data_IF_706363164373
#
_entry.id   IF_706363164373
#
_cell.length_a   1.000
_cell.length_b   1.000
_cell.length_c   1.000
_cell.angle_alpha   90.00
_cell.angle_beta   90.00
_cell.angle_gamma   90.00
#
_symmetry.space_group_name_H-M   'P 1'
#
loop_
_entity.id
_entity.type
_entity.pdbx_description
1 polymer ?
#
# COMPACT_ATOMS: atom_id res chain seq x y z
N UNK A 1 28.47 0.29 6.46
CA UNK A 1 27.22 0.30 6.51
C UNK A 1 26.84 -0.56 5.78
N UNK A 2 26.20 -1.35 5.55
CA UNK A 2 25.75 -2.61 4.40
C UNK A 2 24.68 -1.92 3.66
N UNK A 3 24.96 -1.73 2.38
CA UNK A 3 23.64 -0.99 1.57
C UNK A 3 22.56 -2.14 1.32
N UNK A 4 22.03 -3.28 1.92
CA UNK A 4 21.24 -4.44 2.10
C UNK A 4 20.08 -3.50 3.00
N UNK A 5 20.39 -2.73 3.78
CA UNK A 5 19.85 -2.44 4.33
C UNK A 5 18.33 -1.23 4.04
N UNK A 6 19.20 -0.69 3.09
CA UNK A 6 18.16 0.37 1.94
C UNK A 6 16.61 -0.48 1.36
N UNK A 7 17.07 -1.57 1.55
CA UNK A 7 15.88 -2.52 1.22
C UNK A 7 14.39 -2.69 2.03
N UNK A 8 14.88 -2.00 3.33
CA UNK A 8 13.82 -2.29 4.57
C UNK A 8 13.26 -0.99 4.34
N UNK A 9 11.80 -1.26 5.20
CA UNK A 9 11.09 -0.39 5.04
C UNK A 9 10.19 -0.69 7.09
N UNK A 10 10.40 -0.24 8.16
CA UNK A 10 10.48 -0.97 9.31
C UNK A 10 8.52 0.44 9.67
N UNK A 11 8.15 -0.51 10.42
CA UNK A 11 6.73 0.36 10.54
C UNK A 11 6.94 1.81 11.67
N UNK A 12 6.54 2.75 11.87
CA UNK A 12 6.59 3.84 12.97
C UNK A 12 4.86 3.83 13.15
N UNK A 13 4.05 3.61 13.91
CA UNK A 13 3.01 3.61 14.56
C UNK A 13 2.56 4.92 15.52
N UNK A 14 2.06 5.94 15.77
CA UNK A 14 1.32 6.70 16.47
C UNK A 14 0.94 6.24 17.47
N UNK A 15 0.84 6.34 19.29
CA UNK A 15 0.40 5.74 20.20
C UNK A 15 -0.53 7.09 20.74
N UNK A 16 -1.53 6.74 21.02
CA UNK A 16 -2.02 7.92 21.58
C UNK A 16 -2.00 8.63 23.01
N UNK A 17 -1.28 8.44 23.87
CA UNK A 17 -0.45 8.25 24.98
C UNK A 17 0.86 9.35 24.87
N UNK A 18 1.47 8.37 24.07
CA UNK A 18 3.06 8.93 23.87
C UNK A 18 3.80 9.39 22.58
N UNK A 19 2.72 9.67 21.83
CA UNK A 19 3.44 9.44 20.35
C UNK A 19 4.08 8.97 19.63
N UNK A 20 5.20 9.55 18.87
CA UNK A 20 6.07 8.77 18.51
C UNK A 20 7.26 8.41 19.10
N UNK A 21 7.58 8.53 20.71
CA UNK A 21 8.20 8.73 21.32
C UNK A 21 8.58 7.65 21.71
N UNK A 22 7.91 6.41 21.91
CA UNK A 22 8.07 5.02 22.69
C UNK A 22 9.35 4.09 21.53
N UNK A 23 8.73 4.63 20.01
CA UNK A 23 9.63 4.56 18.84
C UNK A 23 10.89 4.94 18.52
N UNK A 24 11.71 5.69 19.49
CA UNK A 24 12.19 6.57 19.22
C UNK A 24 14.12 6.32 18.82
N UNK A 25 13.90 5.20 19.89
CA UNK A 25 15.15 4.21 19.79
C UNK A 25 15.26 3.34 18.27
N UNK A 26 14.07 2.62 17.67
CA UNK A 26 13.79 1.67 17.38
C UNK A 26 14.32 2.59 15.95
N UNK A 27 13.81 3.70 15.68
CA UNK A 27 13.99 5.11 14.67
C UNK A 27 15.61 5.06 14.05
N UNK A 28 15.61 5.66 15.51
CA UNK A 28 17.39 5.91 15.82
C UNK A 28 18.18 4.65 14.93
N UNK A 29 18.22 3.55 15.82
CA UNK A 29 18.74 2.64 15.42
C UNK A 29 18.46 2.22 13.82
N UNK A 30 17.24 2.45 13.11
CA UNK A 30 16.73 2.04 12.01
C UNK A 30 17.78 3.06 10.65
N UNK A 31 17.91 4.44 11.20
CA UNK A 31 18.14 5.46 10.63
C UNK A 31 19.94 5.14 10.80
N UNK A 32 20.72 4.33 11.60
CA UNK A 32 21.41 4.09 12.07
C UNK A 32 22.18 2.80 11.18
N UNK A 33 21.19 2.08 10.75
CA UNK A 33 21.36 1.24 9.39
C UNK A 33 21.22 1.43 8.66
N UNK A 34 20.64 2.50 8.27
CA UNK A 34 20.86 3.34 6.27
C UNK A 34 19.30 2.64 6.16
N UNK A 35 17.96 2.00 6.82
CA UNK A 35 17.26 1.75 6.06
C UNK A 35 16.21 2.36 4.89
N UNK A 36 15.79 2.12 3.64
CA UNK A 36 15.36 2.80 2.71
C UNK A 36 13.89 4.11 2.90
N UNK A 37 13.55 3.46 4.07
CA UNK A 37 12.63 4.54 4.31
C UNK A 37 11.57 3.54 5.49
N UNK A 38 10.35 4.32 5.63
CA UNK A 38 9.63 3.83 6.95
C UNK A 38 7.51 3.75 6.23
N UNK A 39 6.87 2.71 6.60
CA UNK A 39 5.78 2.68 6.58
C UNK A 39 5.39 3.60 8.32
N UNK A 40 4.05 4.62 7.91
CA UNK A 40 4.03 5.68 9.02
C UNK A 40 1.85 4.94 8.89
N UNK A 41 2.00 4.90 10.81
CA UNK A 41 0.47 4.88 10.81
C UNK A 41 0.11 5.74 12.22
N UNK A 42 -1.20 6.20 11.52
CA UNK A 42 -1.89 7.44 12.61
C UNK A 42 -1.29 8.32 12.53
N UNK A 43 -1.75 9.23 13.88
CA UNK A 43 -1.23 10.50 14.12
C UNK A 43 -1.66 11.94 13.63
N UNK A 44 -1.62 13.09 14.39
CA UNK A 44 -2.19 14.37 13.96
C UNK A 44 -1.32 14.44 12.80
N UNK A 45 -1.39 15.37 12.16
CA UNK A 45 -0.70 15.90 10.88
C UNK A 45 0.60 16.85 11.36
N UNK A 46 0.45 17.74 12.33
CA UNK A 46 1.28 18.38 12.95
C UNK A 46 2.60 17.36 13.60
N UNK A 47 2.13 16.34 14.10
CA UNK A 47 3.26 15.58 14.42
C UNK A 47 3.74 14.71 13.51
N UNK A 48 2.87 14.35 11.97
CA UNK A 48 3.17 13.58 11.57
C UNK A 48 4.30 14.12 10.38
N UNK A 49 4.61 15.71 10.03
CA UNK A 49 5.36 16.39 9.57
C UNK A 49 6.51 16.67 10.02
N UNK A 50 6.30 17.03 11.54
CA UNK A 50 7.61 17.23 12.66
C UNK A 50 8.32 15.91 12.37
N UNK A 51 7.69 14.66 12.13
CA UNK A 51 8.32 13.13 12.30
C UNK A 51 8.94 13.23 10.99
N UNK A 52 8.30 13.32 9.81
CA UNK A 52 9.10 13.26 8.51
C UNK A 52 9.91 14.33 7.86
N UNK A 53 9.89 15.39 8.47
CA UNK A 53 10.99 16.61 9.03
C UNK A 53 12.29 15.87 9.39
N UNK A 54 12.26 15.55 10.58
CA UNK A 54 13.29 14.94 11.24
C UNK A 54 13.96 13.67 10.71
N UNK A 55 13.21 12.85 10.41
CA UNK A 55 13.64 11.91 9.17
C UNK A 55 14.26 11.83 8.14
N UNK A 56 13.99 13.15 6.97
CA UNK A 56 14.57 13.50 6.13
C UNK A 56 15.85 14.03 6.66
N UNK A 57 16.02 14.79 7.19
CA UNK A 57 17.32 15.68 8.12
C UNK A 57 18.21 14.81 8.62
N UNK A 58 18.11 13.75 9.01
CA UNK A 58 18.83 12.93 9.55
C UNK A 58 19.46 12.04 8.75
N UNK A 59 18.59 11.29 8.14
CA UNK A 59 18.65 10.46 7.22
C UNK A 59 19.96 10.78 5.72
N UNK A 60 20.73 9.94 5.82
CA UNK A 60 22.10 10.20 4.95
C UNK A 60 21.77 9.67 3.70
N UNK A 61 20.43 8.91 2.85
CA UNK A 61 20.44 8.93 1.41
C UNK A 61 19.04 9.43 1.76
N UNK A 62 18.33 9.47 0.08
CA UNK A 62 17.04 9.91 0.54
C UNK A 62 15.80 9.12 0.43
N UNK A 63 14.66 9.54 1.47
CA UNK A 63 14.48 7.96 2.08
C UNK A 63 12.93 7.96 1.10
N UNK A 64 12.22 7.17 1.04
CA UNK A 64 11.06 6.58 0.47
C UNK A 64 9.75 6.42 2.02
N UNK A 65 9.20 7.46 2.29
CA UNK A 65 8.18 7.38 3.36
C UNK A 65 6.61 7.25 2.53
N UNK A 66 5.88 5.96 3.44
CA UNK A 66 4.94 5.70 2.73
C UNK A 66 3.67 5.66 3.59
N UNK A 67 2.30 5.39 3.24
CA UNK A 67 1.43 4.98 4.24
C UNK A 67 0.37 4.45 2.68
N UNK A 68 -0.71 3.62 4.10
CA UNK A 68 -1.86 3.23 3.57
C UNK A 68 -2.51 3.94 3.12
N UNK A 69 -3.08 5.10 1.87
CA UNK A 69 -4.04 6.71 1.70
C UNK A 69 -5.03 6.16 0.92
N UNK A 70 -5.62 4.97 0.78
CA UNK A 70 -6.93 4.87 -0.50
C UNK A 70 -7.82 5.52 -0.07
N UNK A 71 -8.10 6.09 0.89
CA UNK A 71 -9.27 6.92 1.28
C UNK A 71 -8.96 8.54 2.13
N UNK A 72 -7.89 8.74 1.14
CA UNK A 72 -7.34 10.22 1.27
C UNK A 72 -6.15 10.40 2.64
N UNK A 73 -5.67 11.14 2.97
CA UNK A 73 -4.56 11.12 3.65
C UNK A 73 -5.39 11.72 5.62
N UNK A 74 -6.31 11.84 5.41
CA UNK A 74 -7.23 11.57 6.70
C UNK A 74 -7.68 10.08 6.70
N UNK A 75 -7.57 9.06 5.85
CA UNK A 75 -7.52 7.94 6.72
C UNK A 75 -6.79 7.69 7.46
N UNK A 76 -5.44 7.85 8.09
CA UNK A 76 -3.91 8.06 9.01
C UNK A 76 -4.73 9.08 9.28
N UNK A 77 -4.12 9.95 9.00
CA UNK A 77 -3.83 10.98 9.58
C UNK A 77 -4.54 12.33 9.64
N UNK A 78 -5.03 12.62 11.17
CA UNK A 78 -5.98 13.37 11.77
C UNK A 78 -5.80 15.10 11.20
N UNK A 79 -6.89 15.41 11.16
CA UNK A 79 -6.72 16.83 10.48
C UNK A 79 -6.40 17.28 8.93
N UNK A 80 -6.05 15.73 8.04
CA UNK A 80 -6.05 15.60 6.47
C UNK A 80 -7.81 15.22 6.05
N UNK A 81 -7.88 15.59 4.81
CA UNK A 81 -9.33 15.12 4.47
C UNK A 81 -9.38 13.62 4.41
N UNK A 82 -10.36 13.52 4.28
CA UNK A 82 -10.78 11.84 4.77
C UNK A 82 -11.67 11.86 3.51
N UNK A 83 -11.86 10.59 2.33
CA UNK A 83 -12.41 10.34 1.54
C UNK A 83 -13.55 8.91 1.38
N UNK A 84 -14.47 9.27 1.02
CA UNK A 84 -15.08 7.81 0.50
C UNK A 84 -14.47 7.01 0.15
N UNK A 85 -14.82 5.60 0.51
CA UNK A 85 -13.79 4.34 -0.53
C UNK A 85 -14.03 4.47 -1.74
N UNK A 86 -12.80 3.85 -1.76
CA UNK A 86 -13.03 3.64 -3.87
C UNK A 86 -14.16 3.11 -4.40
N UNK A 87 -14.47 2.25 -3.58
CA UNK A 87 -15.59 1.76 -4.71
C UNK A 87 -17.00 2.39 -4.64
N UNK A 88 -17.42 3.56 -3.62
CA UNK A 88 -18.07 4.75 -3.48
C UNK A 88 -17.96 5.59 -4.43
N UNK A 89 -16.42 6.18 -4.54
CA UNK A 89 -16.47 6.87 -5.49
C UNK A 89 -16.38 6.57 -6.99
N UNK A 90 -15.81 5.27 -7.66
CA UNK A 90 -16.09 4.91 -8.35
C UNK A 90 -17.39 4.41 -8.60
N UNK A 91 -18.57 4.23 -8.01
CA UNK A 91 -19.97 3.88 -8.37
C UNK A 91 -20.63 5.74 -9.31
N UNK A 92 -19.52 6.80 -8.83
CA UNK A 92 -19.91 7.81 -9.66
C UNK A 92 -20.24 7.68 -10.83
N UNK A 93 -19.17 6.84 -12.08
CA UNK A 93 -18.72 6.66 -12.74
C UNK A 93 -18.06 7.83 -13.81
N UNK A 94 -17.37 8.43 -12.78
CA UNK A 94 -16.87 9.51 -12.77
C UNK A 94 -15.24 9.64 -12.63
N UNK A 95 -14.41 9.65 -13.91
CA UNK A 95 -12.94 9.64 -14.08
C UNK A 95 -12.34 10.83 -13.14
N UNK A 96 -13.43 11.84 -13.56
CA UNK A 96 -12.67 13.41 -12.65
C UNK A 96 -12.65 13.38 -11.22
N UNK A 97 -13.56 12.30 -10.72
CA UNK A 97 -13.31 12.57 -9.70
C UNK A 97 -12.65 11.77 -8.51
N UNK A 98 -12.63 9.79 -9.37
CA UNK A 98 -10.91 9.40 -9.23
C UNK A 98 -9.49 9.79 -9.10
N UNK A 99 -9.15 10.87 -10.30
CA UNK A 99 -8.49 11.83 -10.75
C UNK A 99 -8.38 12.63 -9.48
N UNK A 100 -9.51 13.49 -8.72
CA UNK A 100 -9.46 14.44 -7.89
C UNK A 100 -9.27 14.07 -6.99
N UNK A 101 -9.28 12.91 -6.04
CA UNK A 101 -9.10 12.14 -4.96
C UNK A 101 -8.10 11.49 -5.11
N UNK A 102 -7.38 11.39 -6.16
CA UNK A 102 -5.94 10.86 -5.76
C UNK A 102 -5.10 11.96 -5.95
N UNK A 103 -5.38 13.27 -6.75
CA UNK A 103 -4.06 14.81 -6.70
C UNK A 103 -4.73 14.82 -5.19
N UNK A 104 -5.87 14.87 -4.50
CA UNK A 104 -5.71 15.74 -3.03
C UNK A 104 -4.74 14.87 -2.16
N UNK A 105 -5.36 12.85 -2.46
CA UNK A 105 -4.53 12.24 -1.15
C UNK A 105 -2.96 12.52 -1.29
N UNK A 106 -2.56 12.77 -2.86
CA UNK A 106 -0.93 12.49 -3.05
C UNK A 106 -0.53 14.23 -2.34
N UNK A 107 -1.44 15.09 -2.94
CA UNK A 107 -0.61 16.61 -1.97
C UNK A 107 -0.90 16.65 -0.55
N UNK A 108 -1.46 16.29 -0.12
CA UNK A 108 -1.65 15.94 1.61
C UNK A 108 -0.37 15.08 2.11
N UNK A 109 -0.39 14.03 1.67
CA UNK A 109 0.50 12.94 1.65
C UNK A 109 2.25 14.05 1.38
N UNK A 110 2.20 14.59 0.70
CA UNK A 110 3.57 15.17 0.56
C UNK A 110 3.53 16.40 1.55
N UNK A 111 2.68 17.18 1.80
CA UNK A 111 2.70 18.06 2.73
C UNK A 111 3.13 17.74 3.93
N UNK A 112 2.34 16.37 4.56
CA UNK A 112 3.13 15.68 5.19
C UNK A 112 4.07 15.26 5.41
N UNK A 113 5.23 15.44 4.29
CA UNK A 113 6.27 15.06 4.05
C UNK A 113 6.38 13.15 3.57
N UNK A 114 5.67 12.41 3.13
CA UNK A 114 5.33 11.42 2.47
C UNK A 114 5.74 11.45 1.07
N UNK A 115 6.21 10.63 0.69
CA UNK A 115 6.57 10.58 -0.76
C UNK A 115 5.89 9.19 -2.05
N UNK A 116 5.32 8.49 -0.98
CA UNK A 116 4.70 7.28 -1.58
C UNK A 116 3.59 6.83 -0.82
N UNK A 117 2.39 6.40 -1.31
CA UNK A 117 0.96 5.74 -0.65
C UNK A 117 1.02 4.69 -1.74
N UNK A 118 0.86 3.33 -0.75
CA UNK A 118 -0.11 2.18 -1.09
C UNK A 118 -1.46 2.09 -1.85
N UNK A 119 -1.47 2.65 -2.80
CA UNK A 119 -2.91 2.70 -3.54
C UNK A 119 -2.32 2.95 -5.14
N UNK A 120 -3.58 2.74 -5.77
CA UNK A 120 -4.56 2.55 -5.17
C UNK A 120 -4.71 0.68 -5.65
N UNK A 121 -5.85 0.60 -4.99
CA UNK A 121 -5.84 -1.32 -4.91
C UNK A 121 -6.82 -1.59 -6.71
N UNK A 122 -5.89 -2.63 -7.22
CA UNK A 122 -6.56 -3.08 -8.15
C UNK A 122 -7.00 -4.38 -7.80
N UNK A 123 -7.54 -5.12 -7.06
CA UNK A 123 -8.36 -6.01 -6.82
C UNK A 123 -9.74 -5.92 -7.18
N UNK A 124 -10.26 -7.00 -8.30
CA UNK A 124 -11.35 -6.88 -8.76
C UNK A 124 -12.37 -7.24 -7.76
N UNK A 125 -13.17 -6.67 -7.05
CA UNK A 125 -14.64 -6.91 -6.48
C UNK A 125 -15.76 -8.28 -7.13
N UNK A 126 -15.01 -9.10 -7.41
CA UNK A 126 -16.15 -10.73 -7.91
C UNK A 126 -15.95 -11.24 -7.08
N UNK A 127 -15.62 -11.80 -5.68
CA UNK A 127 -16.19 -12.66 -4.74
C UNK A 127 -16.58 -11.94 -3.48
N UNK A 128 -18.30 -12.34 -3.00
CA UNK A 128 -19.00 -11.96 -2.56
C UNK A 128 -18.68 -12.08 -0.77
N UNK A 129 -17.59 -13.35 -0.46
CA UNK A 129 -17.37 -13.74 0.77
C UNK A 129 -15.92 -13.03 1.39
N UNK A 130 -15.55 -12.61 -0.22
CA UNK A 130 -14.37 -11.58 0.03
C UNK A 130 -14.07 -10.86 1.05
N UNK A 131 -13.37 -10.96 2.79
CA UNK A 131 -13.10 -10.21 3.94
C UNK A 131 -12.01 -9.17 3.60
N UNK A 132 -11.29 -8.98 2.32
CA UNK A 132 -10.35 -7.78 2.01
C UNK A 132 -10.95 -6.59 1.73
N UNK A 133 -11.19 -7.37 0.02
CA UNK A 133 -11.16 -6.47 -1.11
C UNK A 133 -12.62 -5.19 -0.70
N UNK A 134 -13.86 -5.80 -1.47
CA UNK A 134 -15.17 -5.67 -0.57
C UNK A 134 -14.93 -3.81 -1.20
N UNK A 135 -14.72 -2.76 -0.08
CA UNK A 135 -15.21 -1.21 -0.39
C UNK A 135 -13.77 -0.83 -0.85
N UNK A 136 -12.31 -1.27 -1.13
CA UNK A 136 -11.24 -0.71 -1.51
C UNK A 136 -11.50 -0.93 -2.43
N UNK A 137 -11.95 -2.01 -3.59
CA UNK A 137 -12.04 -2.19 -4.81
C UNK A 137 -12.61 -0.77 -5.42
N UNK A 138 -11.84 -0.44 -6.65
CA UNK A 138 -12.51 -0.14 -7.87
C UNK A 138 -14.13 -0.47 -8.73
N UNK A 139 -13.79 -1.93 -8.34
CA UNK A 139 -15.54 -2.45 -9.11
C UNK A 139 -15.17 -4.06 -9.67
N UNK A 140 -15.78 -4.39 -9.92
CA UNK A 140 -15.75 -6.06 -10.77
C UNK A 140 -15.30 -5.90 -11.85
N UNK A 141 -15.42 -5.09 -12.72
CA UNK A 141 -15.27 -4.65 -14.08
C UNK A 141 -13.88 -4.81 -14.28
N UNK A 142 -12.86 -5.75 -14.95
CA UNK A 142 -11.93 -5.38 -15.14
C UNK A 142 -11.20 -4.24 -16.17
N UNK A 143 -11.73 -4.15 -17.01
CA UNK A 143 -11.49 -2.59 -17.73
C UNK A 143 -11.82 -1.51 -16.97
N UNK A 144 -12.73 -1.39 -16.28
CA UNK A 144 -13.17 -0.34 -15.57
C UNK A 144 -12.46 -0.04 -14.82
N UNK A 145 -11.59 -1.19 -13.53
CA UNK A 145 -11.25 -0.75 -12.74
C UNK A 145 -9.74 -0.33 -13.11
N UNK A 146 -9.03 -1.10 -14.36
CA UNK A 146 -7.83 -0.73 -14.97
C UNK A 146 -7.89 0.86 -15.86
N UNK A 147 -8.83 1.23 -15.89
CA UNK A 147 -9.19 3.05 -15.96
C UNK A 147 -9.14 3.75 -14.95
N UNK A 148 -9.68 3.27 -14.33
CA UNK A 148 -9.34 3.80 -12.78
C UNK A 148 -8.30 4.21 -12.48
N UNK A 149 -7.66 2.96 -11.61
CA UNK A 149 -6.42 2.98 -11.16
C UNK A 149 -5.01 3.47 -12.35
N UNK A 150 -5.49 3.36 -13.55
CA UNK A 150 -4.61 4.35 -14.64
C UNK A 150 -4.80 5.94 -14.61
N UNK A 151 -5.94 5.91 -14.16
CA UNK A 151 -6.46 7.57 -14.00
C UNK A 151 -6.00 7.85 -12.30
N UNK A 152 -5.68 7.08 -11.41
CA UNK A 152 -5.96 7.31 -10.07
C UNK A 152 -3.57 7.57 -9.98
N UNK A 153 -3.29 6.54 -10.76
CA UNK A 153 -1.99 6.84 -10.53
C UNK A 153 -1.16 8.02 -11.32
N UNK A 154 -2.09 8.32 -12.38
CA UNK A 154 -1.22 9.47 -13.18
C UNK A 154 -1.39 11.07 -12.25
N UNK A 155 -2.84 10.95 -11.42
CA UNK A 155 -2.93 12.08 -10.63
C UNK A 155 -2.05 12.09 -9.61
N UNK A 156 -1.94 10.71 -9.21
CA UNK A 156 -0.97 10.85 -7.82
C UNK A 156 0.46 10.93 -8.38
N UNK A 157 1.15 10.94 -9.04
CA UNK A 157 2.36 11.09 -9.62
C UNK A 157 2.76 12.08 -10.18
N UNK A 158 1.45 12.25 -10.56
CA UNK A 158 1.71 14.30 -11.60
C UNK A 158 1.76 15.45 -10.23
N UNK A 159 1.43 14.87 -9.04
CA UNK A 159 1.42 15.61 -7.77
C UNK A 159 2.89 15.19 -6.89
N UNK A 160 3.72 14.44 -7.74
CA UNK A 160 5.45 13.75 -7.44
C UNK A 160 5.26 12.92 -6.08
N UNK A 161 4.27 12.13 -6.06
CA UNK A 161 4.41 11.09 -5.34
C UNK A 161 4.25 9.93 -5.58
N UNK A 162 4.77 7.93 -5.29
CA UNK A 162 5.09 7.48 -6.05
C UNK A 162 3.45 6.71 -5.44
N UNK A 163 2.79 5.90 -6.48
CA UNK A 163 1.73 5.14 -6.36
C UNK A 163 1.63 3.94 -6.31
N UNK A 164 1.60 2.64 -5.88
CA UNK A 164 1.18 1.89 -5.57
C UNK A 164 0.20 0.88 -6.14
N UNK A 165 0.00 0.22 -6.93
CA UNK A 165 -0.81 -0.82 -7.91
C UNK A 165 -1.02 -1.96 -6.42
N UNK A 166 -1.77 -2.32 -6.38
CA UNK A 166 -1.76 -3.83 -4.83
C UNK A 166 -3.32 -4.56 -4.86
N UNK A 167 -3.25 -5.67 -5.00
CA UNK A 167 -1.97 -6.14 -4.58
C UNK A 167 -1.71 -7.32 -5.70
N UNK A 168 -0.67 -7.50 -6.05
CA UNK A 168 -0.62 -8.53 -7.15
C UNK A 168 -0.19 -9.92 -6.76
N UNK A 169 -0.84 -11.17 -7.49
CA UNK A 169 -1.49 -10.78 -9.42
C UNK A 169 -3.35 -10.06 -9.46
N UNK A 170 -4.01 -10.18 -8.08
CA UNK A 170 -4.96 -9.79 -7.46
C UNK A 170 -5.82 -10.51 -6.37
N UNK A 171 -5.68 -9.74 -5.33
CA UNK A 171 -6.51 -10.81 -4.06
C UNK A 171 -7.74 -10.64 -4.28
N UNK A 172 -8.70 -10.11 -5.15
CA UNK A 172 -9.69 -10.05 -5.69
C UNK A 172 -10.89 -12.05 -5.19
N UNK A 173 -10.49 -12.41 -5.67
CA UNK A 173 -10.88 -13.90 -5.83
C UNK A 173 -10.63 -14.61 -4.50
N UNK A 174 -10.19 -14.42 -3.17
CA UNK A 174 -10.04 -14.73 -1.95
C UNK A 174 -11.09 -15.01 -1.11
N UNK A 175 -11.43 -16.06 -0.42
CA UNK A 175 -12.59 -16.28 0.53
C UNK A 175 -11.95 -16.43 1.96
N UNK A 176 -10.86 -15.75 2.56
CA UNK A 176 -9.54 -15.67 3.22
C UNK A 176 -8.91 -15.01 3.68
N UNK A 177 -9.14 -14.52 4.66
CA UNK A 177 -7.71 -12.99 5.07
C UNK A 177 -6.31 -13.60 5.24
N UNK A 178 -5.52 -13.29 4.17
CA UNK A 178 -3.90 -13.36 4.44
C UNK A 178 -3.30 -12.51 5.82
N UNK A 179 -4.20 -12.45 6.42
CA UNK A 179 -3.33 -12.00 7.83
C UNK A 179 -3.14 -13.02 8.99
N UNK A 180 -4.54 -14.00 8.66
CA UNK A 180 -4.66 -15.34 9.15
C UNK A 180 -3.64 -16.70 9.03
N UNK A 181 -4.20 -16.64 7.42
CA UNK A 181 -3.72 -17.82 6.89
C UNK A 181 -3.43 -17.43 5.29
N UNK A 182 -2.54 -18.67 4.31
CA UNK A 182 -2.55 -18.12 3.11
C UNK A 182 -3.41 -18.94 2.05
N UNK A 183 -4.20 -17.67 1.51
CA UNK A 183 -5.60 -18.09 0.51
C UNK A 183 -4.75 -18.51 -0.82
N UNK A 184 -5.89 -19.35 -1.32
CA UNK A 184 -5.07 -19.68 -2.47
C UNK A 184 -6.27 -19.40 -3.70
N UNK A 185 -5.91 -18.98 -4.92
CA UNK A 185 -6.94 -18.61 -5.88
C UNK A 185 -6.69 -19.52 -6.59
N UNK A 186 -7.51 -20.58 -6.92
CA UNK A 186 -8.08 -22.06 -8.11
C UNK A 186 -8.68 -21.93 -9.04
N UNK A 187 -7.93 -20.97 -10.43
CA UNK A 187 -8.74 -19.91 -11.59
C UNK A 187 -7.51 -20.78 -12.40
N UNK A 188 -8.49 -20.67 -13.78
CA UNK A 188 -7.56 -20.86 -14.98
C UNK A 188 -6.33 -19.20 -15.40
N UNK A 189 -5.27 -20.20 -15.67
CA UNK A 189 -3.81 -18.81 -16.16
C UNK A 189 -5.02 -17.89 -16.91
N UNK A 190 -5.48 -18.57 -17.58
CA UNK A 190 -6.62 -17.50 -19.09
C UNK A 190 -7.37 -16.69 -18.41
N UNK A 191 -8.23 -17.35 -17.22
CA UNK A 191 -8.99 -16.68 -16.56
C UNK A 191 -7.81 -15.03 -15.95
N UNK A 192 -6.95 -15.65 -15.07
CA UNK A 192 -6.13 -14.33 -14.33
C UNK A 192 -5.54 -13.83 -15.71
N UNK A 193 -5.44 -13.70 -16.70
CA UNK A 193 -5.09 -13.41 -17.73
C UNK A 193 -5.63 -11.86 -18.28
N UNK A 194 -7.01 -12.46 -18.00
CA UNK A 194 -7.84 -11.86 -19.24
C UNK A 194 -8.89 -10.94 -17.99
N UNK A 195 -8.53 -11.60 -16.63
CA UNK A 195 -9.23 -10.45 -15.44
C UNK A 195 -8.09 -10.04 -14.41
N UNK A 196 -7.88 -10.43 -13.89
CA UNK A 196 -7.37 -9.99 -12.48
C UNK A 196 -6.06 -9.14 -12.88
N UNK A 197 -5.05 -9.71 -13.93
CA UNK A 197 -4.19 -8.63 -14.65
C UNK A 197 -4.35 -8.08 -15.06
N UNK A 198 -5.32 -7.37 -15.84
CA UNK A 198 -5.52 -6.41 -16.37
C UNK A 198 -5.40 -5.26 -16.00
N UNK A 199 -6.00 -4.80 -14.75
CA UNK A 199 -5.68 -3.67 -14.06
C UNK A 199 -4.18 -3.26 -13.52
N UNK A 200 -3.55 -4.29 -13.18
CA UNK A 200 -1.55 -4.54 -13.81
C UNK A 200 -1.01 -4.16 -14.76
N UNK A 201 -2.02 -4.67 -15.67
CA UNK A 201 -1.07 -3.86 -16.93
C UNK A 201 -1.64 -3.16 -17.19
N UNK A 202 -2.42 -2.17 -17.02
CA UNK A 202 -3.35 -1.03 -17.39
C UNK A 202 -2.37 0.65 -16.58
N UNK A 203 -1.86 -0.16 -15.00
CA UNK A 203 -1.02 0.62 -14.11
C UNK A 203 0.18 0.42 -14.75
N UNK A 204 1.01 0.00 -15.13
CA UNK A 204 2.33 -0.59 -15.82
C UNK A 204 2.41 0.27 -16.98
N UNK A 205 1.27 0.27 -18.04
CA UNK A 205 1.09 0.90 -19.22
C UNK A 205 0.95 2.50 -19.00
N UNK A 206 0.88 2.91 -17.56
CA UNK A 206 0.74 4.60 -16.70
C UNK A 206 1.90 4.56 -16.00
N UNK A 207 3.42 3.72 -16.35
CA UNK A 207 4.15 4.21 -15.45
C UNK A 207 4.23 4.25 -14.47
N UNK A 208 3.26 3.25 -13.48
CA UNK A 208 3.29 3.23 -11.92
C UNK A 208 4.37 2.60 -11.07
N UNK A 209 4.80 3.71 -10.19
CA UNK A 209 5.95 3.75 -9.46
C UNK A 209 6.17 2.24 -8.77
N UNK A 210 5.81 1.82 -8.48
CA UNK A 210 5.40 0.53 -7.89
C UNK A 210 4.36 -0.15 -7.43
N UNK A 211 4.49 -1.66 -7.39
CA UNK A 211 3.41 -2.88 -7.25
C UNK A 211 4.08 -3.83 -5.96
N UNK A 212 2.66 -3.70 -5.48
CA UNK A 212 2.73 -4.57 -4.01
C UNK A 212 2.31 -6.10 -4.22
N UNK A 213 3.02 -6.97 -3.98
CA UNK A 213 2.61 -8.79 -3.64
C UNK A 213 1.76 -9.01 -3.02
N UNK A 214 0.77 -9.61 -3.35
CA UNK A 214 0.19 -10.00 -2.32
C UNK A 214 0.97 -11.72 -1.65
N UNK A 215 0.20 -11.48 -0.53
CA UNK A 215 0.57 -12.81 0.44
C UNK A 215 -0.59 -13.80 -0.55
N UNK A 216 -0.83 -14.25 -1.26
CA UNK A 216 -1.64 -15.13 -1.69
C UNK A 216 -1.37 -16.18 -2.61
N UNK A 217 -1.08 -17.50 -2.53
CA UNK A 217 -0.72 -19.07 -3.48
C UNK A 217 -1.44 -18.33 -4.67
N UNK A 218 -0.99 -18.79 -5.94
CA UNK A 218 -1.89 -19.28 -7.31
C UNK A 218 -1.48 -20.45 -8.10
N UNK A 219 -2.08 -21.53 -7.61
CA UNK A 219 -0.99 -22.68 -8.46
C UNK A 219 -1.25 -22.48 -9.57
N UNK A 220 -1.83 -21.66 -10.41
CA UNK A 220 -2.12 -21.99 -12.07
C UNK A 220 -1.05 -21.17 -12.40
N UNK A 221 -0.19 -20.16 -11.74
CA UNK A 221 0.78 -19.20 -12.40
C UNK A 221 1.99 -20.07 -11.65
N UNK A 222 1.78 -20.37 -10.63
CA UNK A 222 3.21 -21.25 -9.64
C UNK A 222 2.90 -22.44 -8.97
N UNK A 223 2.64 -23.58 -9.78
CA UNK A 223 2.34 -25.02 -9.32
C UNK A 223 3.15 -25.47 -7.64
N UNK A 224 4.32 -24.19 -7.45
CA UNK A 224 4.80 -24.69 -5.70
C UNK A 224 4.08 -24.69 -4.97
N UNK A 225 2.50 -23.46 -4.98
CA UNK A 225 1.94 -23.06 -4.00
C UNK A 225 2.28 -22.13 -3.23
N UNK A 226 3.25 -21.67 -3.34
CA UNK A 226 3.90 -20.77 -2.54
C UNK A 226 3.13 -19.12 -3.09
N UNK A 227 3.26 -17.96 -1.88
CA UNK A 227 2.27 -17.04 -1.87
C UNK A 227 3.15 -15.98 -3.04
N UNK A 228 2.78 -15.12 -3.74
CA UNK A 228 3.00 -14.42 -4.65
C UNK A 228 4.26 -13.47 -4.29
N UNK A 229 4.62 -13.15 -2.89
CA UNK A 229 5.49 -12.66 -2.32
C UNK A 229 6.51 -13.72 -2.53
N UNK A 230 6.48 -14.47 -2.44
CA UNK A 230 7.53 -15.58 -2.83
C UNK A 230 7.82 -16.39 -3.68
N UNK A 231 7.27 -15.83 -4.60
CA UNK A 231 7.04 -16.90 -6.61
C UNK A 231 8.52 -16.30 -6.89
N UNK A 232 9.22 -16.67 -7.49
CA UNK A 232 9.94 -16.10 -8.52
C UNK A 232 8.97 -16.29 -10.10
N UNK A 233 8.27 -17.36 -10.08
CA UNK A 233 7.62 -17.26 -11.25
C UNK A 233 6.32 -16.28 -11.58
N UNK A 234 6.00 -15.63 -10.57
CA UNK A 234 4.82 -14.81 -10.28
C UNK A 234 5.75 -13.37 -10.30
N UNK A 235 6.58 -12.86 -9.57
CA UNK A 235 7.22 -11.75 -9.92
C UNK A 235 8.38 -11.45 -10.64
N UNK A 236 9.08 -12.38 -11.01
CA UNK A 236 9.93 -12.50 -12.17
C UNK A 236 10.00 -12.28 -13.21
N UNK A 237 8.92 -13.92 -13.61
CA UNK A 237 8.62 -14.18 -14.85
C UNK A 237 7.29 -13.42 -15.11
N UNK A 238 6.06 -13.69 -14.65
CA UNK A 238 4.81 -12.79 -14.99
C UNK A 238 5.05 -11.74 -15.10
N UNK A 239 5.26 -10.89 -13.40
CA UNK A 239 5.62 -9.24 -13.50
C UNK A 239 6.45 -8.72 -14.62
N UNK A 240 7.58 -8.80 -14.48
CA UNK A 240 9.24 -8.52 -14.94
C UNK A 240 9.30 -8.87 -16.17
N UNK A 241 9.09 -10.13 -16.75
CA UNK A 241 8.98 -10.62 -18.07
C UNK A 241 8.51 -10.50 -18.78
N UNK A 242 6.98 -10.69 -18.40
CA UNK A 242 5.95 -11.00 -19.04
C UNK A 242 4.75 -9.61 -19.66
N UNK A 243 5.00 -8.59 -18.27
CA UNK A 243 4.13 -7.77 -18.14
C UNK A 243 4.84 -6.58 -18.42
N UNK A 244 6.69 -6.22 -18.66
CA UNK A 244 7.38 -5.79 -18.57
C UNK A 244 7.35 -4.58 -17.39
N UNK A 245 7.43 -4.82 -16.43
CA UNK A 245 6.89 -4.05 -14.65
C UNK A 245 8.81 -3.79 -15.07
N UNK A 246 9.57 -2.57 -14.74
CA UNK A 246 10.20 -1.82 -14.66
C UNK A 246 10.80 -0.61 -13.16
N UNK A 247 9.38 -0.55 -12.12
CA UNK A 247 9.31 0.15 -11.40
C UNK A 247 9.64 -1.24 -10.03
N UNK A 248 9.53 -0.57 -8.72
CA UNK A 248 9.78 -0.95 -6.93
C UNK A 248 8.39 -2.29 -7.02
N UNK A 249 8.94 -3.57 -7.05
CA UNK A 249 8.27 -4.53 -6.26
C UNK A 249 8.57 -4.42 -4.98
N UNK A 250 7.46 -4.24 -3.93
CA UNK A 250 7.08 -4.20 -2.55
C UNK A 250 6.73 -5.46 -2.00
N UNK A 251 6.92 -5.98 -0.76
CA UNK A 251 6.14 -6.96 -0.46
C UNK A 251 4.72 -6.21 0.10
N UNK A 252 3.76 -6.93 0.46
CA UNK A 252 2.96 -6.45 1.17
C UNK A 252 3.88 -6.92 2.71
N UNK A 253 3.05 -6.28 4.02
CA UNK A 253 3.32 -6.55 5.65
C UNK A 253 3.93 -7.92 6.10
N UNK A 254 5.15 -7.95 5.77
CA UNK A 254 6.37 -9.10 6.78
C UNK A 254 5.45 -9.47 7.83
N UNK A 255 4.86 -8.90 8.62
CA UNK A 255 4.55 -9.48 9.77
C UNK A 255 3.44 -10.33 9.31
N UNK A 256 2.41 -10.40 8.47
CA UNK A 256 1.41 -11.56 8.05
C UNK A 256 1.73 -12.80 7.78
N UNK A 257 0.79 -13.35 9.09
CA UNK A 257 1.28 -14.96 9.01
C UNK A 257 1.41 -15.78 7.45
N UNK A 258 0.65 -15.29 6.94
CA UNK A 258 0.16 -15.76 5.12
C UNK A 258 1.91 -15.90 4.39
N UNK A 259 2.94 -15.38 5.03
CA UNK A 259 4.22 -15.19 4.66
C UNK A 259 5.17 -15.86 5.61
N UNK A 260 4.95 -15.86 6.56
CA UNK A 260 5.40 -16.45 7.59
C UNK A 260 6.07 -18.13 7.67
N UNK A 261 5.49 -18.82 6.77
CA UNK A 261 5.79 -20.26 7.45
C UNK A 261 7.24 -20.89 7.71
N UNK A 262 8.46 -20.64 6.99
CA UNK A 262 9.77 -20.12 7.45
C UNK A 262 10.37 -19.35 8.52
N UNK A 263 9.76 -18.40 8.80
CA UNK A 263 10.07 -17.59 9.58
C UNK A 263 10.38 -15.89 8.63
N UNK A 264 10.54 -14.87 9.49
CA UNK A 264 11.19 -14.03 8.74
C UNK A 264 12.12 -14.09 8.18
N UNK A 265 13.21 -14.34 8.49
CA UNK A 265 14.15 -14.53 8.09
C UNK A 265 14.85 -15.60 6.56
N UNK A 266 13.81 -16.66 6.32
CA UNK A 266 13.76 -16.76 5.29
C UNK A 266 12.82 -16.52 4.35
N UNK A 267 11.92 -15.65 4.83
CA UNK A 267 10.74 -15.24 3.93
C UNK A 267 11.37 -13.66 3.26
N UNK A 268 12.42 -13.15 3.92
CA UNK A 268 12.75 -11.82 3.28
C UNK A 268 14.10 -12.18 2.38
N UNK A 269 14.40 -13.20 2.51
CA UNK A 269 15.60 -13.94 1.76
C UNK A 269 14.84 -14.15 0.27
N UNK A 270 13.80 -14.94 0.25
CA UNK A 270 13.08 -16.02 -0.62
C UNK A 270 12.35 -14.70 -1.50
N UNK A 271 11.93 -13.62 -1.05
CA UNK A 271 11.25 -12.25 -1.24
C UNK A 271 11.97 -11.77 -2.20
N UNK A 272 13.51 -10.96 -1.83
CA UNK A 272 14.10 -10.60 -2.33
C UNK A 272 14.65 -11.80 -3.83
N UNK A 273 15.24 -12.81 -4.05
CA UNK A 273 15.00 -13.80 -4.78
C UNK A 273 13.98 -13.82 -5.98
N UNK A 274 12.72 -14.30 -5.29
CA UNK A 274 11.46 -14.04 -5.99
C UNK A 274 11.33 -12.93 -7.07
N UNK A 275 12.16 -11.70 -6.71
CA UNK A 275 11.60 -10.56 -7.42
C UNK A 275 11.40 -9.28 -6.63
N UNK A 276 11.19 -9.03 -5.34
CA UNK A 276 10.95 -8.00 -4.39
C UNK A 276 12.05 -6.70 -4.54
N UNK A 277 12.28 -5.69 -4.26
CA UNK A 277 13.20 -4.28 -4.28
C UNK A 277 12.79 -3.99 -3.02
N UNK A 278 11.73 -4.03 -2.12
CA UNK A 278 11.04 -2.99 -0.79
C UNK A 278 10.56 -4.32 0.10
N UNK A 279 10.99 -4.63 1.18
CA UNK A 279 10.92 -5.07 2.03
C UNK A 279 9.82 -4.60 3.35
N UNK A 280 8.78 -5.00 3.30
CA UNK A 280 7.58 -3.85 4.01
C UNK A 280 7.11 -4.71 5.51
N UNK A 281 7.44 -3.40 6.29
CA UNK A 281 7.31 -3.66 8.18
C UNK A 281 8.00 -5.29 8.20
N UNK A 282 9.29 -5.09 8.43
CA UNK A 282 10.32 -6.34 8.89
C UNK A 282 9.84 -6.14 10.50
N UNK A 283 9.30 -6.99 11.46
CA UNK A 283 9.41 -7.27 12.50
C UNK A 283 11.18 -6.38 13.18
N UNK A 284 12.12 -7.56 12.61
CA UNK A 284 13.89 -7.47 13.04
C UNK A 284 14.54 -7.04 11.98
N UNK A 285 14.52 -6.11 11.67
CA UNK A 285 15.45 -5.24 10.50
C UNK A 285 16.74 -5.78 10.66
N UNK A 286 17.61 -6.07 12.37
CA UNK A 286 18.88 -6.38 11.67
C UNK A 286 18.99 -8.06 11.63
N UNK A 287 18.31 -8.72 12.40
CA UNK A 287 18.06 -10.31 11.54
C UNK A 287 17.93 -10.63 10.34
N UNK A 288 16.95 -9.61 9.45
CA UNK A 288 16.49 -9.72 8.21
C UNK A 288 17.67 -9.52 7.66
N UNK A 289 18.79 -7.88 7.31
CA UNK A 289 19.54 -8.14 7.15
C UNK A 289 20.83 -8.90 7.26
N UNK A 290 21.00 -9.37 8.40
CA UNK A 290 21.98 -10.10 8.40
C UNK A 290 21.40 -11.93 8.00
N UNK A 291 20.52 -12.12 7.52
CA UNK A 291 19.98 -13.42 6.89
C UNK A 291 20.02 -13.22 5.61
N UNK A 292 19.74 -11.68 5.16
CA UNK A 292 20.20 -11.55 3.63
C UNK A 292 22.07 -11.43 3.18
N UNK A 293 22.12 -10.82 4.08
CA UNK A 293 24.26 -11.52 4.01
C UNK A 293 24.36 -12.45 3.95
N UNK A 294 23.95 -13.04 4.91
CA UNK A 294 24.37 -14.55 4.89
C UNK A 294 24.30 -15.41 4.15
N UNK A 295 22.51 -15.41 3.06
CA UNK A 295 22.28 -15.83 2.09
C UNK A 295 23.40 -15.63 0.67
N UNK A 296 23.71 -14.47 0.98
CA UNK A 296 24.65 -14.08 -0.23
C UNK A 296 25.83 -15.20 0.00
N UNK A 297 26.30 -14.83 1.03
CA UNK A 297 27.62 -15.71 1.83
C UNK A 297 28.29 -17.03 1.35
N UNK A 298 26.65 -17.69 1.77
CA UNK A 298 26.51 -19.33 1.62
C UNK A 298 26.14 -19.46 -0.29
N UNK A 299 26.25 -18.30 -1.14
CA UNK A 299 26.07 -18.62 -2.72
C UNK A 299 24.64 -19.25 -2.72
N UNK A 300 23.81 -18.52 -1.66
CA UNK A 300 21.98 -19.47 -2.05
C UNK A 300 20.82 -17.74 -2.18
N UNK A 301 21.49 -16.51 -2.85
CA UNK A 301 20.97 -15.44 -3.18
C UNK A 301 21.97 -14.80 -3.75
N UNK A 302 21.90 -14.50 -5.38
CA UNK A 302 22.79 -13.66 -6.01
C UNK A 302 22.81 -12.07 -5.67
N UNK A 303 24.04 -11.49 -5.20
CA UNK A 303 24.53 -10.87 -5.08
C UNK A 303 24.09 -9.35 -6.31
N UNK A 304 24.34 -9.38 -7.13
CA UNK A 304 23.83 -8.70 -8.42
C UNK A 304 22.38 -8.43 -8.18
N UNK A 305 20.88 -9.48 -8.31
CA UNK A 305 19.95 -9.37 -7.51
C UNK A 305 19.62 -8.29 -6.88
N UNK A 306 20.47 -8.38 -5.53
CA UNK A 306 20.18 -7.50 -4.39
C UNK A 306 20.93 -6.13 -4.91
N UNK A 307 21.83 -6.02 -5.31
CA UNK A 307 21.93 -4.89 -5.94
C UNK A 307 21.31 -4.25 -7.45
N UNK A 308 20.78 -4.79 -7.75
CA UNK A 308 19.55 -4.62 -8.81
C UNK A 308 18.27 -4.02 -7.99
N UNK A 309 18.16 -4.34 -7.05
CA UNK A 309 17.02 -3.98 -5.98
C UNK A 309 17.54 -2.44 -5.29
N UNK A 310 18.77 -2.39 -4.89
CA UNK A 310 19.40 -1.12 -4.30
C UNK A 310 19.35 -0.06 -5.46
N UNK A 311 19.48 -0.38 -6.59
CA UNK A 311 19.86 0.79 -7.41
C UNK A 311 18.01 1.20 -8.26
N UNK A 312 17.08 0.19 -8.05
CA UNK A 312 15.61 0.58 -8.64
C UNK A 312 15.55 1.25 -7.51
N UNK A 313 15.52 1.26 -6.49
CA UNK A 313 15.12 1.91 -4.53
C UNK A 313 15.40 3.37 -5.33
N UNK A 314 16.84 3.44 -5.12
CA UNK A 314 18.17 4.90 -5.22
C UNK A 314 16.93 5.41 -6.72
N UNK A 315 17.01 4.73 -7.50
CA UNK A 315 16.56 5.35 -8.69
C UNK A 315 15.02 6.44 -8.15
N UNK A 316 14.22 5.36 -7.58
CA UNK A 316 12.98 6.36 -7.49
C UNK A 316 12.98 7.13 -6.42
N UNK A 317 13.42 6.85 -4.62
CA UNK A 317 13.83 7.77 -3.86
C UNK A 317 14.54 9.04 -4.41
N UNK A 318 15.31 9.39 -5.26
CA UNK A 318 15.62 10.32 -6.27
C UNK A 318 14.56 11.02 -7.00
N UNK A 319 14.03 10.53 -7.28
CA UNK A 319 12.64 10.95 -8.11
C UNK A 319 11.86 11.61 -7.54
N UNK A 320 11.87 10.98 -6.02
CA UNK A 320 10.46 11.67 -4.83
C UNK A 320 11.24 13.02 -4.13
N UNK A 321 12.64 12.80 -4.11
CA UNK A 321 13.19 13.81 -3.22
C UNK A 321 13.41 15.50 -4.17
N UNK A 322 13.51 15.05 -6.06
CA UNK A 322 13.45 15.88 -6.58
C UNK A 322 11.90 16.39 -6.51
N UNK A 323 10.96 15.68 -6.67
CA UNK A 323 9.41 16.35 -6.99
C UNK A 323 8.90 17.14 -5.42
N UNK A 324 9.62 16.52 -3.97
CA UNK A 324 9.27 17.09 -3.07
C UNK A 324 9.51 18.23 -3.28
N UNK A 325 11.14 18.81 -3.49
CA UNK A 325 11.68 20.00 -4.03
C UNK A 325 10.39 20.85 -4.69
N UNK A 326 9.34 20.71 -5.26
CA UNK A 326 8.63 21.32 -6.08
C UNK A 326 7.28 22.12 -5.39
N UNK A 327 7.83 23.29 -5.63
CA UNK A 327 6.11 23.60 -4.61
C UNK A 327 5.54 24.23 -5.06
N UNK A 328 3.76 23.61 -4.57
CA UNK A 328 3.00 23.47 -5.18
C UNK A 328 1.76 23.39 -3.87
N UNK A 329 1.00 24.89 -3.67
CA UNK A 329 0.33 25.03 -2.69
C UNK A 329 -0.79 24.47 -2.28
N UNK A 330 -1.02 24.19 -1.26
CA UNK A 330 -2.17 23.43 -0.47
C UNK A 330 -3.38 23.83 -1.19
N UNK A 331 -4.28 23.18 -1.53
CA UNK A 331 -5.90 23.55 -1.50
C UNK A 331 -6.53 23.12 0.05
N UNK A 332 -7.78 23.91 0.39
CA UNK A 332 -8.79 23.36 0.80
C UNK A 332 -9.83 22.63 0.27
N UNK A 333 -9.54 21.42 0.57
CA UNK A 333 -10.70 20.03 -0.36
C UNK A 333 -11.58 19.56 0.79
N UNK A 334 -11.90 20.15 2.32
CA UNK A 334 -12.61 19.73 3.05
C UNK A 334 -13.95 19.73 2.57
N UNK A 335 -14.41 21.08 1.49
CA UNK A 335 -15.91 21.28 1.30
C UNK A 335 -15.94 20.05 -0.14
N UNK A 336 -15.35 20.13 -0.82
CA UNK A 336 -15.07 18.93 -1.60
C UNK A 336 -15.79 18.15 -1.16
N UNK A 337 -15.03 17.14 0.01
CA UNK A 337 -15.13 15.68 0.14
C UNK A 337 -16.32 15.62 1.12
N UNK A 338 -16.92 16.63 1.49
CA UNK A 338 -18.28 16.41 2.41
C UNK A 338 -19.43 16.35 1.10
N UNK A 339 -18.99 17.16 0.27
CA UNK A 339 -19.96 17.20 -0.84
C UNK A 339 -19.76 15.91 -2.32
N UNK A 340 -18.73 15.54 -1.95
CA UNK A 340 -18.35 13.61 -2.56
C UNK A 340 -19.01 12.49 -1.75
N UNK A 341 -18.79 13.10 -0.16
CA UNK A 341 -19.37 12.18 0.81
C UNK A 341 -21.04 12.17 0.61
N UNK A 342 -21.90 13.14 -0.25
CA UNK A 342 -23.34 13.54 0.21
C UNK A 342 -23.63 12.59 -1.59
N UNK A 343 -22.91 12.72 -2.98
CA UNK A 343 -23.24 12.24 -4.29
C UNK A 343 -23.07 11.10 -3.81
N UNK A 344 -22.39 10.43 -3.31
CA UNK A 344 -22.21 8.93 -3.26
C UNK A 344 -23.48 8.13 -2.01
N UNK A 345 -24.05 8.74 -1.75
CA UNK A 345 -25.14 7.97 -0.77
C UNK A 345 -25.83 7.99 -1.67
N UNK A 346 -26.34 6.38 -1.53
CA UNK A 346 -27.21 5.88 -2.35
C UNK A 346 -28.93 5.29 -0.89
N UNK A 347 -29.66 5.72 -1.30
CA UNK A 347 -30.93 4.85 -0.71
C UNK A 347 -31.57 3.42 -1.09
N UNK A 348 -30.96 2.61 -0.90
CA UNK A 348 -31.26 1.10 -1.53
C UNK A 348 -32.70 0.76 -1.04
N UNK A 349 -33.43 1.42 -0.02
CA UNK A 349 -34.93 1.30 0.26
C UNK A 349 -35.42 2.50 1.60
N UNK A 350 -36.58 2.85 0.96
CA UNK A 350 -37.43 3.98 1.35
C UNK A 350 -36.83 5.26 1.16
N UNK A 351 -37.04 6.23 2.30
CA UNK A 351 -36.95 7.91 1.70
C UNK A 351 -36.42 8.09 2.97
N UNK A 352 -35.19 8.53 2.78
CA UNK A 352 -34.24 9.23 4.07
C UNK A 352 -35.37 10.38 4.63
N UNK A 353 -35.66 9.91 5.86
CA UNK A 353 -36.72 10.96 6.29
C UNK A 353 -35.91 11.49 7.64
N UNK A 354 -36.38 12.83 7.66
CA UNK A 354 -35.84 13.24 9.70
C UNK A 354 -36.30 11.63 10.22
N UNK A 355 -35.09 11.19 10.69
CA UNK A 355 -35.46 10.41 11.86
C UNK A 355 -36.20 10.44 13.35
N UNK A 356 -36.94 10.33 13.95
CA UNK A 356 -37.41 10.89 15.29
C UNK A 356 -36.34 10.35 15.84
N UNK A 357 -36.72 11.18 16.89
CA UNK A 357 -35.06 10.91 17.81
C UNK A 357 -36.09 10.20 19.36
N UNK A 358 -35.42 8.95 20.22
CA UNK A 358 -34.29 8.89 19.89
C UNK A 358 -34.26 6.96 18.43
N UNK A 359 -32.85 7.83 17.71
CA UNK A 359 -32.74 6.52 16.48
C UNK A 359 -31.40 5.60 17.09
N UNK A 360 -31.76 4.66 16.59
CA UNK A 360 -30.24 3.77 16.56
C UNK A 360 -29.33 4.13 15.16
N UNK A 361 -28.17 4.03 15.14
CA UNK A 361 -27.37 4.27 14.32
C UNK A 361 -26.56 3.21 14.12
N UNK A 362 -26.59 1.92 13.18
CA UNK A 362 -26.24 0.59 12.71
C UNK A 362 -25.26 1.21 11.93
N UNK A 363 -24.02 1.39 12.28
CA UNK A 363 -23.14 1.40 11.27
C UNK A 363 -22.18 -0.15 10.80
N UNK A 364 -22.31 -0.51 9.81
CA UNK A 364 -21.21 -1.81 8.95
C UNK A 364 -20.61 -0.99 8.42
N UNK A 365 -19.54 -1.12 9.20
CA UNK A 365 -17.92 -0.78 8.53
C UNK A 365 -17.27 -2.30 8.42
N UNK A 366 -17.03 -2.54 7.01
CA UNK A 366 -15.46 -3.24 6.77
C UNK A 366 -14.06 -2.81 7.67
N UNK A 367 -14.28 -3.69 8.89
CA UNK A 367 -13.21 -3.65 9.60
C UNK A 367 -12.09 -4.51 9.06
N UNK A 368 -11.42 -4.45 8.26
CA UNK A 368 -10.52 -5.29 7.83
C UNK A 368 -9.47 -5.91 9.23
N UNK A 369 -9.88 -6.73 9.73
CA UNK A 369 -9.45 -6.92 10.83
C UNK A 369 -8.09 -7.95 10.33
N UNK A 370 -6.96 -6.65 10.85
CA UNK A 370 -5.49 -7.02 10.59
C UNK A 370 -5.08 -7.27 12.04
N UNK A 371 -3.21 -7.79 11.92
CA UNK A 371 -2.95 -8.15 13.48
C UNK A 371 -3.04 -6.57 14.30
N UNK A 372 -3.57 -5.30 14.01
CA UNK A 372 -3.31 -3.91 14.39
C UNK A 372 -4.41 -3.54 14.91
N UNK A 373 -4.66 -2.86 16.20
CA UNK A 373 -6.04 -2.61 16.96
C UNK A 373 -6.54 -1.18 16.03
N UNK A 374 -7.38 -1.59 15.71
CA UNK A 374 -8.18 -0.54 14.74
C UNK A 374 -8.35 0.93 15.89
N UNK A 375 -7.77 1.85 15.02
CA UNK A 375 -8.15 3.14 15.32
C UNK A 375 -9.74 3.02 16.22
N UNK A 376 -9.59 3.72 17.19
CA UNK A 376 -11.06 4.15 18.05
C UNK A 376 -11.48 4.76 17.09
N UNK A 377 -12.84 4.47 16.67
CA UNK A 377 -14.17 5.24 15.83
C UNK A 377 -14.90 5.91 16.50
N UNK A 378 -14.67 6.41 17.79
CA UNK A 378 -15.71 7.03 18.69
C UNK A 378 -15.91 8.25 18.45
N UNK A 379 -15.25 9.29 17.46
CA UNK A 379 -15.49 10.55 16.70
C UNK A 379 -16.96 10.79 16.10
N UNK A 380 -17.77 9.38 16.16
CA UNK A 380 -19.07 9.19 15.15
C UNK A 380 -19.94 9.09 16.47
N UNK A 381 -19.56 8.08 18.00
CA UNK A 381 -20.49 8.11 18.79
C UNK A 381 -20.74 9.62 19.58
N UNK A 382 -19.53 10.29 19.78
CA UNK A 382 -19.59 11.26 20.91
C UNK A 382 -20.15 12.88 20.83
N UNK A 383 -21.42 12.66 19.68
CA UNK A 383 -22.15 14.14 19.33
C UNK A 383 -23.67 13.30 19.68
#
# INVERSE_FOLDING_TARGET
>A
MSEIAELFYPAIRWDASRGYEEQRSAIDEALKLGVGGFILFGGPSEHVATLTEDLHTRSRIPLLIGADLERGAGQQFAGQTALPPLAAIASLEDLQAIRRAAAVTAREARELGLNWIYAPDCDLDVEPNNPIVGTRSLGGDPEQVGEYAAAWIDACQAEGVLACAKHFPGHGRTTVDSHKELPRVEVSVDTLRETDLLPFRRAIERGVASVMSAHVAFPALDPSGAPATLSHEILTNVLRRDMQFTGLVVTDALIMEGVLGGGEAEAVVRAIEAGCDCLLYPTDVVASERAIQKAIDDGLLDGDRVQQSIERRRRWARWAALSRDAHRPARDESGWSTQLAEEVIHTLRGKLSKLPTPWNLVIVDDDIGGPYPAPSRDPFIST
#
